data_IF_011224557253
#
_entry.id   IF_011224557253
#
_cell.length_a   1.000
_cell.length_b   1.000
_cell.length_c   1.000
_cell.angle_alpha   90.00
_cell.angle_beta   90.00
_cell.angle_gamma   90.00
#
_symmetry.space_group_name_H-M   'P 1'
#
loop_
_entity.id
_entity.type
_entity.pdbx_description
1 polymer ?
#
# COMPACT_ATOMS: atom_id res chain seq x y z
N UNK A 1 0.80 8.38 10.96
CA UNK A 1 1.77 8.68 11.36
C UNK A 1 1.80 7.69 13.12
N UNK A 2 3.10 7.23 12.99
CA UNK A 2 2.59 5.75 14.26
C UNK A 2 3.71 6.40 15.64
N UNK A 3 2.72 7.28 16.21
CA UNK A 3 3.48 7.17 17.91
C UNK A 3 3.43 6.36 19.02
N UNK A 4 4.39 5.94 19.19
CA UNK A 4 4.10 5.17 20.85
C UNK A 4 4.50 6.03 21.59
N UNK A 5 3.27 6.14 22.46
CA UNK A 5 2.58 7.17 23.49
C UNK A 5 2.79 6.49 25.07
N UNK A 6 3.14 6.63 25.35
CA UNK A 6 3.54 6.04 26.75
C UNK A 6 4.02 6.68 28.00
N UNK A 7 2.81 6.61 28.94
CA UNK A 7 3.34 7.34 30.09
C UNK A 7 3.73 6.57 31.56
N UNK A 8 4.81 7.37 32.38
CA UNK A 8 4.83 6.86 33.70
C UNK A 8 3.79 7.74 34.60
N UNK A 9 3.60 8.04 35.66
CA UNK A 9 3.19 8.32 37.09
C UNK A 9 3.37 9.85 36.74
N UNK A 10 4.29 10.64 36.50
CA UNK A 10 4.38 11.82 35.76
C UNK A 10 5.01 12.67 35.08
N UNK A 11 5.24 11.67 33.77
CA UNK A 11 5.37 12.49 32.22
C UNK A 11 4.69 11.36 30.88
N UNK A 12 4.73 12.45 30.01
CA UNK A 12 4.25 11.84 29.00
C UNK A 12 5.36 11.39 28.16
N UNK A 13 5.88 10.27 27.34
CA UNK A 13 6.79 10.32 26.20
C UNK A 13 5.94 9.59 24.92
N UNK A 14 6.03 10.21 23.89
CA UNK A 14 5.94 10.18 22.42
C UNK A 14 7.39 9.41 21.67
N UNK A 15 7.28 8.52 21.29
CA UNK A 15 8.43 7.75 20.42
C UNK A 15 7.69 8.21 18.93
N UNK A 16 8.21 8.87 18.17
CA UNK A 16 7.75 9.17 16.66
C UNK A 16 8.78 8.15 16.08
N UNK A 17 7.88 6.86 16.18
CA UNK A 17 8.42 5.78 15.21
C UNK A 17 8.81 6.46 13.99
N UNK A 18 9.89 5.37 13.73
CA UNK A 18 10.56 6.09 12.23
C UNK A 18 9.86 5.90 10.98
N UNK A 19 8.79 6.04 10.74
CA UNK A 19 8.14 5.43 10.07
C UNK A 19 7.88 6.79 8.63
N UNK A 20 8.78 6.47 7.83
CA UNK A 20 8.39 7.07 6.80
C UNK A 20 7.97 8.50 6.36
N UNK A 21 8.67 9.01 6.31
CA UNK A 21 8.35 10.68 6.21
C UNK A 21 7.73 10.65 4.89
N UNK A 22 6.94 9.98 4.05
CA UNK A 22 6.29 10.09 2.91
C UNK A 22 5.15 11.41 3.72
N UNK A 23 4.95 11.57 4.47
CA UNK A 23 3.95 12.52 4.80
C UNK A 23 4.00 13.67 5.71
N UNK A 24 3.84 14.43 5.26
CA UNK A 24 3.94 16.05 6.16
C UNK A 24 4.89 16.84 6.96
N UNK A 25 6.00 17.35 6.83
CA UNK A 25 6.99 17.96 7.97
C UNK A 25 6.17 18.19 8.52
N UNK A 26 4.88 19.30 8.51
CA UNK A 26 3.78 19.66 9.91
C UNK A 26 3.51 18.79 10.71
N UNK A 27 3.39 17.76 10.76
CA UNK A 27 2.94 16.94 11.72
C UNK A 27 4.56 16.37 12.34
N UNK A 28 5.06 16.79 12.28
CA UNK A 28 5.92 17.02 13.36
C UNK A 28 6.42 17.71 14.43
N UNK A 29 4.98 18.07 14.99
CA UNK A 29 5.15 18.97 16.24
C UNK A 29 6.26 18.43 17.14
N UNK A 30 6.00 16.68 17.56
CA UNK A 30 7.40 16.08 18.15
C UNK A 30 8.90 16.25 17.87
N UNK A 31 9.29 16.77 16.72
CA UNK A 31 10.31 16.81 16.40
C UNK A 31 11.03 18.10 17.75
N UNK A 32 10.66 19.35 17.68
CA UNK A 32 10.79 20.23 18.17
C UNK A 32 11.20 20.16 19.91
N UNK A 33 9.82 18.77 20.16
CA UNK A 33 10.28 18.87 21.71
C UNK A 33 11.25 17.28 21.72
N UNK A 34 11.27 16.88 20.79
CA UNK A 34 12.65 15.62 21.14
C UNK A 34 13.59 15.87 21.34
N UNK A 35 14.40 16.83 20.64
CA UNK A 35 15.51 17.93 20.87
C UNK A 35 16.01 17.61 22.58
N UNK A 36 15.69 18.17 23.55
CA UNK A 36 15.65 18.31 24.81
C UNK A 36 15.93 16.81 25.87
N UNK A 37 15.45 16.05 25.36
CA UNK A 37 15.57 14.39 26.40
C UNK A 37 15.86 13.34 25.66
N UNK A 38 14.99 13.23 24.50
CA UNK A 38 15.24 12.48 24.24
C UNK A 38 13.30 11.60 24.38
N UNK A 39 12.30 12.36 25.16
CA UNK A 39 11.44 12.22 25.84
C UNK A 39 10.66 13.45 25.09
N UNK A 40 9.24 13.49 25.46
CA UNK A 40 8.63 14.39 24.13
C UNK A 40 8.04 15.51 26.03
N UNK A 41 8.85 15.91 26.52
CA UNK A 41 8.06 17.02 27.53
C UNK A 41 9.54 17.78 27.53
N UNK A 42 8.79 18.75 27.98
CA UNK A 42 8.03 19.92 28.72
C UNK A 42 8.26 20.66 28.90
N UNK A 43 8.22 20.43 28.43
CA UNK A 43 7.61 20.79 29.13
C UNK A 43 7.50 21.98 30.01
N UNK A 44 8.35 22.67 29.73
CA UNK A 44 8.87 24.08 30.84
C UNK A 44 7.23 25.25 30.58
N UNK A 45 6.54 24.59 31.60
CA UNK A 45 5.23 25.54 31.20
C UNK A 45 3.78 24.97 30.67
N UNK A 46 2.88 24.10 31.59
CA UNK A 46 1.41 23.66 31.00
C UNK A 46 1.14 24.50 29.78
N UNK A 47 1.22 25.19 29.34
CA UNK A 47 1.16 25.97 28.23
C UNK A 47 1.13 24.61 27.02
N UNK A 48 2.15 24.37 27.07
CA UNK A 48 2.74 23.08 25.52
C UNK A 48 2.13 22.02 25.84
N UNK A 49 1.57 21.41 27.14
CA UNK A 49 0.83 20.10 27.20
C UNK A 49 -0.28 20.42 27.26
N UNK A 50 -0.87 21.55 27.54
CA UNK A 50 -2.34 21.69 27.22
C UNK A 50 -2.32 21.91 25.61
N UNK A 51 -1.82 22.31 25.27
CA UNK A 51 -1.89 22.88 23.09
C UNK A 51 -1.52 21.33 22.71
N UNK A 52 -0.70 20.21 23.55
CA UNK A 52 -0.63 19.11 22.95
C UNK A 52 -2.13 18.19 23.16
N UNK A 53 -2.56 18.21 24.38
CA UNK A 53 -3.43 17.63 24.91
C UNK A 53 -4.80 18.15 23.72
N UNK A 54 -4.58 19.53 23.60
CA UNK A 54 -5.95 19.93 22.76
C UNK A 54 -5.91 19.81 21.05
N UNK A 55 -4.57 19.30 20.67
CA UNK A 55 -3.93 18.46 19.12
C UNK A 55 -4.27 17.18 19.33
N UNK A 56 -4.04 16.54 20.55
CA UNK A 56 -4.77 14.85 20.43
C UNK A 56 -6.17 14.72 20.60
N UNK A 57 -7.03 15.39 21.46
CA UNK A 57 -8.04 15.87 21.75
C UNK A 57 -9.10 16.11 19.94
N UNK A 58 -8.59 17.20 19.53
CA UNK A 58 -8.84 17.20 17.95
C UNK A 58 -8.42 16.23 17.14
N UNK A 59 -7.23 15.52 17.24
CA UNK A 59 -7.00 14.71 16.62
C UNK A 59 -8.03 13.34 16.69
N UNK A 60 -8.42 13.29 17.97
CA UNK A 60 -8.79 11.93 18.15
C UNK A 60 -10.44 12.48 18.59
N UNK A 61 -10.89 13.44 18.41
CA UNK A 61 -12.57 13.45 18.29
C UNK A 61 -12.75 13.71 17.00
N UNK A 62 -11.93 14.09 16.22
CA UNK A 62 -12.61 14.07 14.88
C UNK A 62 -13.11 12.79 14.04
N UNK A 63 -14.69 11.87 14.18
CA UNK A 63 -15.53 10.64 14.84
C UNK A 63 -14.66 10.13 13.44
N UNK A 64 -14.38 11.01 12.23
CA UNK A 64 -14.00 10.08 10.88
C UNK A 64 -12.69 9.76 10.14
N UNK A 65 -12.15 10.95 11.08
CA UNK A 65 -10.24 10.66 10.59
C UNK A 65 -8.90 10.66 11.31
N UNK A 66 -9.44 9.96 12.70
CA UNK A 66 -8.57 9.89 13.87
C UNK A 66 -7.53 9.08 13.62
N UNK A 67 -7.00 8.09 12.81
CA UNK A 67 -6.01 7.44 12.76
C UNK A 67 -5.55 7.47 11.16
N UNK A 68 -6.23 8.48 10.34
CA UNK A 68 -5.70 8.58 8.89
C UNK A 68 -4.09 8.79 8.72
N UNK A 69 -3.09 8.68 7.73
CA UNK A 69 -1.97 9.32 7.51
C UNK A 69 -2.52 10.33 6.46
N UNK A 70 -1.23 11.37 6.19
CA UNK A 70 -1.69 12.18 5.39
C UNK A 70 -2.09 12.04 3.72
N UNK A 71 -2.11 10.40 3.38
CA UNK A 71 -2.32 10.21 1.81
C UNK A 71 -3.73 9.63 2.30
N UNK A 72 -3.93 8.93 3.75
CA UNK A 72 -5.63 8.71 3.42
C UNK A 72 -6.57 9.98 3.69
N UNK A 73 -6.12 11.12 4.27
CA UNK A 73 -6.67 12.58 4.69
C UNK A 73 -6.87 13.02 3.34
N UNK A 74 -5.79 13.02 2.64
CA UNK A 74 -6.06 13.93 1.31
C UNK A 74 -6.63 13.11 0.41
N UNK A 75 -6.79 11.41 0.68
CA UNK A 75 -7.66 10.92 -0.76
C UNK A 75 -9.10 11.61 -0.12
N UNK A 76 -9.73 10.88 1.42
CA UNK A 76 -11.19 11.21 1.95
C UNK A 76 -11.43 12.75 1.15
N UNK A 77 -10.58 13.82 2.07
CA UNK A 77 -11.23 14.93 1.79
C UNK A 77 -11.02 15.48 0.68
N UNK A 78 -10.94 14.66 -0.74
CA UNK A 78 -10.46 14.83 -2.30
C UNK A 78 -11.95 14.21 -2.79
N UNK A 79 -12.20 13.18 -1.70
CA UNK A 79 -13.26 12.56 -2.37
C UNK A 79 -14.77 13.35 -1.66
N UNK A 80 -13.98 13.77 -0.60
CA UNK A 80 -15.49 14.42 0.32
C UNK A 80 -15.75 15.79 -0.76
N UNK A 81 -14.78 16.87 -1.34
CA UNK A 81 -14.55 17.58 -1.96
C UNK A 81 -15.57 17.28 -3.52
N UNK A 82 -14.73 16.63 -4.08
CA UNK A 82 -15.83 15.74 -5.27
C UNK A 82 -16.93 15.41 -5.27
N UNK A 83 -17.56 14.71 -4.35
CA UNK A 83 -18.66 14.38 -4.37
C UNK A 83 -19.80 15.87 -3.78
N UNK A 84 -19.08 16.25 -2.90
CA UNK A 84 -20.16 17.63 -2.28
C UNK A 84 -20.17 19.15 -3.70
N UNK A 85 -18.72 19.23 -4.45
CA UNK A 85 -18.86 20.77 -5.36
C UNK A 85 -18.31 20.41 -6.86
N UNK A 86 -18.18 18.43 -6.75
CA UNK A 86 -17.81 18.18 -8.39
C UNK A 86 -16.42 18.74 -8.39
N UNK A 87 -15.72 18.95 -7.88
CA UNK A 87 -14.42 19.72 -7.77
C UNK A 87 -13.25 18.35 -7.90
N UNK A 88 -12.53 18.32 -8.96
CA UNK A 88 -11.17 17.11 -9.13
C UNK A 88 -10.54 18.00 -10.13
N UNK A 89 -9.32 18.35 -9.21
CA UNK A 89 -7.95 19.22 -10.45
C UNK A 89 -7.09 18.37 -11.20
N UNK A 90 -6.63 18.84 -11.95
CA UNK A 90 -5.21 18.25 -12.66
C UNK A 90 -4.56 17.74 -11.97
N UNK A 91 -4.38 18.88 -11.28
CA UNK A 91 -2.85 18.65 -10.03
C UNK A 91 -3.52 17.61 -8.90
N UNK A 92 -4.42 17.05 -8.35
CA UNK A 92 -4.72 16.52 -7.84
C UNK A 92 -5.02 14.82 -8.38
N UNK A 93 -5.35 14.48 -9.79
CA UNK A 93 -5.53 13.75 -10.07
C UNK A 93 -4.02 13.49 -10.50
N UNK A 94 -3.41 13.93 -10.78
CA UNK A 94 -1.69 14.06 -11.00
C UNK A 94 -0.82 13.13 -9.62
N UNK A 95 -1.11 13.38 -8.56
CA UNK A 95 -1.22 13.29 -7.48
C UNK A 95 -1.32 11.63 -7.01
N UNK A 96 -3.13 11.56 -7.01
CA UNK A 96 -3.21 10.03 -7.37
C UNK A 96 -2.60 9.23 -8.01
N UNK A 97 -3.09 9.74 -9.12
CA UNK A 97 -1.75 8.46 -10.71
C UNK A 97 -0.84 8.18 -10.10
N UNK A 98 0.22 9.05 -9.81
CA UNK A 98 1.42 8.67 -9.46
C UNK A 98 1.48 8.37 -8.42
N UNK A 99 0.88 8.53 -7.16
CA UNK A 99 1.06 7.66 -6.20
C UNK A 99 0.72 6.59 -6.05
N UNK A 100 -0.77 6.53 -6.48
CA UNK A 100 -1.32 4.93 -6.77
C UNK A 100 -1.14 4.02 -7.68
N UNK A 101 -0.95 4.46 -9.00
CA UNK A 101 -1.42 3.69 -10.47
C UNK A 101 -0.33 3.62 -11.09
N UNK A 102 0.69 4.41 -11.33
CA UNK A 102 1.95 4.55 -12.63
C UNK A 102 2.79 5.68 -12.44
N UNK A 103 3.67 5.29 -12.94
CA UNK A 103 5.00 6.72 -13.05
C UNK A 103 5.39 6.43 -14.64
N UNK A 104 4.50 5.71 -14.88
CA UNK A 104 5.23 5.78 -16.90
C UNK A 104 4.05 6.64 -17.24
N UNK A 105 5.02 7.80 -18.35
CA UNK A 105 3.96 8.68 -18.92
C UNK A 105 2.90 8.31 -19.68
N UNK A 106 3.16 7.08 -20.13
CA UNK A 106 1.95 6.83 -21.49
C UNK A 106 0.91 6.23 -20.66
N UNK A 107 1.43 5.30 -19.79
CA UNK A 107 -0.11 5.20 -18.58
C UNK A 107 -0.89 6.19 -18.12
N UNK A 108 0.15 7.11 -17.72
CA UNK A 108 -0.27 8.59 -17.02
C UNK A 108 -1.27 9.26 -18.12
N UNK A 109 -0.83 9.59 -19.32
CA UNK A 109 -1.66 10.28 -20.67
C UNK A 109 -3.17 8.94 -20.50
N UNK A 110 -2.95 8.02 -20.79
CA UNK A 110 -4.13 7.16 -20.87
C UNK A 110 -5.01 7.57 -19.80
N UNK A 111 -4.93 7.09 -18.81
CA UNK A 111 -5.14 7.18 -17.37
C UNK A 111 -6.56 8.91 -17.33
N UNK A 112 -5.78 9.65 -17.93
CA UNK A 112 -6.79 10.60 -17.70
C UNK A 112 -7.49 11.16 -18.95
N UNK A 113 -7.15 10.04 -20.12
CA UNK A 113 -8.08 10.09 -21.14
C UNK A 113 -9.60 9.32 -20.85
N UNK A 114 -8.96 8.24 -20.09
CA UNK A 114 -9.76 7.51 -20.00
C UNK A 114 -10.72 7.03 -18.74
N UNK A 115 -9.83 7.51 -17.72
CA UNK A 115 -10.31 7.66 -16.30
C UNK A 115 -11.00 8.65 -15.59
N UNK A 116 -12.39 8.36 -15.07
CA UNK A 116 -13.22 9.44 -14.20
C UNK A 116 -12.51 9.16 -12.73
N UNK A 117 -12.63 10.44 -11.89
CA UNK A 117 -12.76 10.79 -10.27
C UNK A 117 -13.10 9.16 -9.35
N UNK A 118 -14.16 8.78 -9.63
CA UNK A 118 -14.96 7.60 -9.21
C UNK A 118 -13.90 6.35 -9.17
N UNK A 119 -13.38 6.16 -10.48
CA UNK A 119 -12.60 5.02 -10.57
C UNK A 119 -11.24 5.20 -9.97
N UNK A 120 -10.30 6.38 -9.52
CA UNK A 120 -9.19 6.41 -8.18
C UNK A 120 -10.18 5.93 -7.38
N UNK A 121 -11.39 6.35 -6.72
CA UNK A 121 -11.94 6.11 -5.47
C UNK A 121 -12.18 4.81 -5.24
N UNK A 122 -12.43 4.29 -6.44
CA UNK A 122 -12.76 2.44 -6.70
C UNK A 122 -11.51 1.36 -6.31
N UNK A 123 -10.90 2.39 -6.76
CA UNK A 123 -9.50 1.63 -6.92
C UNK A 123 -8.86 1.61 -5.06
N UNK A 124 -8.93 2.95 -4.99
CA UNK A 124 -8.31 3.06 -3.24
C UNK A 124 -9.17 2.14 -2.18
N UNK A 125 -10.80 2.37 -2.61
CA UNK A 125 -11.24 1.18 -1.38
C UNK A 125 -10.92 -0.01 -1.78
N UNK A 126 -9.72 -0.47 -2.26
CA UNK A 126 -10.14 -1.58 -2.97
C UNK A 126 -8.76 -2.31 -2.71
N UNK A 127 -8.02 -1.01 -2.06
CA UNK A 127 -6.45 -1.37 -1.77
C UNK A 127 -5.62 -2.07 -0.22
N UNK A 128 -5.29 -2.63 -0.11
CA UNK A 128 -4.62 -2.92 1.49
C UNK A 128 -3.24 -2.19 1.05
N UNK A 129 -3.05 -1.08 2.12
CA UNK A 129 -1.91 -0.52 2.42
C UNK A 129 -2.19 0.41 1.45
N UNK A 130 -1.00 1.65 1.08
CA UNK A 130 -1.25 2.98 0.21
C UNK A 130 -0.58 2.92 -0.62
N UNK A 131 0.35 2.28 -1.12
CA UNK A 131 1.22 2.31 -1.87
C UNK A 131 0.88 2.21 -3.71
N UNK A 132 1.81 1.74 -4.77
CA UNK A 132 1.40 1.86 -5.66
C UNK A 132 0.74 0.13 -6.33
N UNK A 133 -0.01 0.07 -7.27
CA UNK A 133 -0.71 -1.44 -7.24
C UNK A 133 0.03 -1.79 -8.46
N UNK A 134 0.91 -1.13 -9.53
CA UNK A 134 1.73 -2.04 -9.89
C UNK A 134 1.19 -2.48 -11.66
N UNK A 135 2.02 -2.12 -12.69
CA UNK A 135 1.88 -2.24 -13.95
C UNK A 135 0.38 -3.15 -14.39
N UNK A 136 0.50 -4.47 -13.84
CA UNK A 136 -0.69 -5.27 -14.87
C UNK A 136 -1.87 -5.54 -13.84
N UNK A 137 -2.19 -4.87 -12.53
CA UNK A 137 -3.32 -3.86 -12.03
C UNK A 137 -3.67 -3.12 -12.86
N UNK A 138 -2.96 -1.90 -13.11
CA UNK A 138 -2.99 -0.59 -13.71
C UNK A 138 -3.50 -0.75 -15.15
N UNK A 139 -2.46 -1.75 -16.10
CA UNK A 139 -3.03 -1.88 -17.33
C UNK A 139 -4.09 -2.88 -17.08
N UNK A 140 -4.45 -3.80 -16.60
CA UNK A 140 -5.80 -4.21 -16.92
C UNK A 140 -7.00 -3.32 -16.35
N UNK A 141 -7.08 -2.39 -15.46
CA UNK A 141 -8.43 -1.60 -14.89
C UNK A 141 -8.22 -0.63 -16.18
N UNK A 142 -7.16 -0.24 -16.61
CA UNK A 142 -7.32 0.78 -17.86
C UNK A 142 -7.78 0.10 -19.33
N UNK A 143 -7.35 -1.28 -19.64
CA UNK A 143 -7.66 -1.65 -20.68
C UNK A 143 -9.40 -1.85 -20.79
N UNK A 144 -10.10 -2.32 -19.62
CA UNK A 144 -11.53 -2.33 -18.92
C UNK A 144 -12.16 -0.85 -19.19
N UNK A 145 -11.54 0.27 -18.95
CA UNK A 145 -11.86 1.91 -19.28
C UNK A 145 -12.14 1.53 -20.61
N UNK A 146 -10.92 1.52 -21.10
CA UNK A 146 -10.63 1.61 -22.62
C UNK A 146 -11.82 1.38 -23.76
N UNK A 147 -12.42 -0.18 -23.33
CA UNK A 147 -13.58 -0.80 -23.75
C UNK A 147 -14.74 -0.65 -23.85
N UNK A 148 -15.06 -0.10 -22.45
CA UNK A 148 -15.91 0.79 -21.62
C UNK A 148 -16.49 1.81 -22.40
N UNK A 149 -15.57 2.83 -22.82
CA UNK A 149 -15.79 3.85 -23.48
C UNK A 149 -15.85 3.68 -24.71
N UNK A 150 -14.65 3.16 -25.42
CA UNK A 150 -14.50 2.76 -26.68
C UNK A 150 -15.94 1.86 -27.99
N UNK A 151 -16.16 0.99 -26.98
CA UNK A 151 -16.51 -0.34 -27.31
C UNK A 151 -17.71 -0.66 -26.18
N UNK A 152 -18.73 0.00 -26.16
CA UNK A 152 -19.86 0.09 -24.96
C UNK A 152 -20.39 -1.83 -25.31
N UNK A 153 -20.44 -1.78 -26.56
CA UNK A 153 -21.33 -2.91 -26.63
C UNK A 153 -20.47 -4.32 -26.30
N UNK A 154 -19.30 -4.27 -26.74
CA UNK A 154 -18.01 -5.33 -26.29
C UNK A 154 -18.29 -5.10 -24.88
N UNK A 155 -18.22 -4.33 -23.93
CA UNK A 155 -18.07 -4.01 -22.38
C UNK A 155 -19.25 -4.47 -21.80
N UNK A 156 -20.54 -4.75 -22.29
CA UNK A 156 -21.77 -5.32 -22.00
C UNK A 156 -21.34 -7.03 -21.82
N UNK A 157 -20.65 -7.57 -22.64
CA UNK A 157 -20.31 -9.12 -22.59
C UNK A 157 -19.31 -9.66 -21.77
N UNK A 158 -18.26 -8.42 -21.27
CA UNK A 158 -17.32 -8.89 -20.22
C UNK A 158 -17.59 -9.11 -18.67
N UNK A 159 -16.90 -10.30 -18.41
CA UNK A 159 -17.23 -10.60 -16.78
C UNK A 159 -17.01 -9.44 -15.94
N UNK A 160 -18.05 -8.91 -14.93
CA UNK A 160 -17.28 -8.24 -13.85
C UNK A 160 -15.66 -8.79 -13.12
N UNK A 161 -15.43 -7.61 -13.08
CA UNK A 161 -13.91 -7.10 -12.53
C UNK A 161 -13.84 -7.16 -10.86
N UNK A 162 -13.20 -7.85 -10.06
CA UNK A 162 -14.07 -7.69 -8.83
C UNK A 162 -12.37 -8.12 -8.22
N UNK A 163 -10.66 -7.04 -7.95
CA UNK A 163 -10.18 -7.25 -7.26
C UNK A 163 -9.50 -6.66 -6.11
N UNK A 164 -9.13 -6.71 -4.90
CA UNK A 164 -8.21 -6.11 -4.07
C UNK A 164 -6.37 -6.05 -4.58
N UNK A 165 -6.44 -4.87 -4.02
CA UNK A 165 -4.68 -4.65 -4.30
C UNK A 165 -4.10 -4.31 -2.98
N UNK A 166 -2.86 -5.17 -3.26
CA UNK A 166 -1.83 -5.10 -2.20
C UNK A 166 -0.77 -3.93 -2.98
N UNK A 167 -0.73 -2.56 -2.26
CA UNK A 167 0.40 -1.93 -2.31
C UNK A 167 1.68 -2.14 -2.55
N UNK A 168 2.21 -1.49 -3.14
CA UNK A 168 3.96 -1.91 -3.01
C UNK A 168 4.40 -1.25 -1.25
N UNK A 169 4.22 -0.67 -0.97
CA UNK A 169 4.35 -0.54 0.72
C UNK A 169 4.13 -2.02 1.33
N UNK A 170 3.09 -2.65 1.13
CA UNK A 170 2.65 -4.01 1.80
C UNK A 170 4.04 -4.27 1.76
N UNK A 171 4.97 -4.63 0.83
CA UNK A 171 6.08 -5.54 0.31
C UNK A 171 7.12 -5.14 0.83
N UNK A 172 6.94 -3.48 1.23
CA UNK A 172 8.66 -3.25 1.76
C UNK A 172 8.11 -3.11 3.39
N UNK A 173 6.87 -3.16 4.06
CA UNK A 173 6.57 -3.54 5.18
C UNK A 173 6.91 -4.58 5.53
N UNK A 174 6.52 -5.76 5.05
CA UNK A 174 6.65 -7.20 4.89
C UNK A 174 8.24 -7.40 5.48
N UNK A 175 9.24 -6.83 4.29
CA UNK A 175 10.55 -6.97 4.22
C UNK A 175 11.38 -6.54 5.73
N UNK A 176 11.24 -5.48 5.99
CA UNK A 176 11.21 -4.70 7.06
C UNK A 176 10.60 -5.04 8.53
N UNK A 177 9.17 -5.54 8.59
CA UNK A 177 8.85 -6.20 9.67
C UNK A 177 9.74 -7.51 10.15
N UNK A 178 10.10 -8.63 8.95
CA UNK A 178 10.48 -9.59 9.38
C UNK A 178 12.32 -8.86 9.07
N UNK A 179 12.41 -7.89 9.42
CA UNK A 179 14.18 -7.74 9.26
C UNK A 179 14.98 -8.34 8.51
N UNK A 180 14.59 -8.31 7.24
CA UNK A 180 15.15 -8.52 5.64
C UNK A 180 15.85 -7.41 5.30
N UNK A 181 15.60 -6.72 5.81
CA UNK A 181 16.00 -5.44 4.58
C UNK A 181 17.58 -5.30 4.34
N UNK A 182 18.59 -6.01 5.12
CA UNK A 182 20.04 -5.46 4.96
C UNK A 182 20.28 -7.03 3.78
N UNK A 183 19.64 -8.37 4.33
CA UNK A 183 19.93 -9.14 3.07
C UNK A 183 19.02 -8.76 1.64
N UNK A 184 18.08 -7.88 1.40
CA UNK A 184 17.46 -7.54 0.68
C UNK A 184 18.63 -6.42 0.13
N UNK A 185 18.69 -5.70 0.39
CA UNK A 185 19.93 -4.39 -0.18
C UNK A 185 21.10 -5.20 -0.58
N UNK A 186 21.46 -6.07 0.45
CA UNK A 186 22.87 -6.63 -0.28
C UNK A 186 22.42 -7.82 -1.73
N UNK A 187 21.16 -8.29 -1.68
CA UNK A 187 21.30 -9.07 -3.04
C UNK A 187 21.13 -7.67 -4.32
N UNK A 188 20.39 -7.19 -3.67
CA UNK A 188 20.33 -5.91 -4.84
C UNK A 188 22.05 -5.46 -5.71
N UNK A 189 23.21 -5.94 -5.06
CA UNK A 189 24.70 -5.56 -5.42
C UNK A 189 24.58 -6.27 -6.52
N UNK A 190 25.66 -5.36 -7.34
CA UNK A 190 26.69 -7.03 -8.75
C UNK A 190 26.76 -8.37 -7.53
N UNK A 191 27.11 -8.68 -6.73
CA UNK A 191 27.77 -9.56 -6.14
C UNK A 191 26.99 -10.29 -5.74
N UNK A 192 26.08 -9.90 -4.82
CA UNK A 192 24.88 -10.40 -4.48
C UNK A 192 23.59 -10.82 -5.22
N UNK A 193 23.62 -10.08 -6.69
CA UNK A 193 22.23 -10.74 -6.94
C UNK A 193 21.60 -11.73 -7.51
N UNK A 194 22.52 -12.83 -7.78
CA UNK A 194 22.10 -14.35 -7.78
C UNK A 194 22.33 -14.80 -7.06
N UNK A 195 23.30 -14.54 -5.96
CA UNK A 195 24.27 -15.44 -5.22
C UNK A 195 23.16 -15.97 -3.72
N UNK A 196 22.38 -14.43 -3.31
CA UNK A 196 21.84 -13.89 -2.22
C UNK A 196 20.47 -14.22 -2.62
N UNK A 197 20.09 -14.55 -3.69
CA UNK A 197 18.89 -14.90 -4.26
C UNK A 197 17.77 -15.66 -3.41
N UNK A 198 18.89 -17.14 -3.59
CA UNK A 198 18.12 -18.12 -2.48
C UNK A 198 18.03 -17.93 -1.12
N UNK A 199 18.52 -17.16 -0.78
CA UNK A 199 18.95 -16.99 0.76
C UNK A 199 17.57 -16.14 0.94
N UNK A 200 17.37 -15.17 -0.12
CA UNK A 200 15.95 -13.87 0.46
C UNK A 200 14.77 -14.74 -0.20
N UNK A 201 15.00 -15.59 -1.05
CA UNK A 201 13.75 -16.73 -1.79
C UNK A 201 12.70 -17.21 -0.36
N UNK A 202 13.95 -17.97 0.56
CA UNK A 202 13.93 -18.67 1.83
C UNK A 202 12.96 -17.82 3.21
N UNK A 203 13.84 -16.73 3.27
CA UNK A 203 13.08 -15.58 3.77
C UNK A 203 11.81 -14.92 3.84
N UNK A 204 11.34 -14.81 2.16
CA UNK A 204 10.35 -14.24 1.81
C UNK A 204 9.37 -15.62 2.15
N UNK A 205 9.29 -16.80 1.75
CA UNK A 205 8.68 -17.85 2.51
C UNK A 205 8.67 -18.08 3.70
N UNK A 206 9.28 -17.95 4.83
CA UNK A 206 9.19 -17.60 6.00
C UNK A 206 8.89 -16.79 7.02
N UNK A 207 8.38 -15.53 6.35
CA UNK A 207 8.29 -14.27 7.18
C UNK A 207 6.64 -14.55 7.03
N UNK A 208 6.27 -13.07 8.37
CA UNK A 208 5.28 -12.90 9.01
C UNK A 208 4.79 -11.39 8.71
N UNK A 209 3.22 -11.48 8.55
CA UNK A 209 2.67 -9.97 8.40
C UNK A 209 2.62 -9.68 9.41
N UNK A 210 2.49 -8.37 9.65
CA UNK A 210 1.89 -7.45 11.27
C UNK A 210 0.85 -7.85 10.69
N UNK A 211 0.19 -7.43 11.78
CA UNK A 211 -1.39 -7.68 12.77
C UNK A 211 -1.92 -6.62 11.64
N UNK A 212 -1.68 -5.52 11.60
CA UNK A 212 -2.61 -4.60 10.77
C UNK A 212 -2.74 -4.65 9.39
N UNK A 213 -2.10 -6.01 8.80
CA UNK A 213 -1.94 -6.24 7.45
C UNK A 213 -3.05 -7.27 7.59
N UNK A 214 -3.16 -8.66 8.68
CA UNK A 214 -3.63 -9.52 8.77
C UNK A 214 -5.08 -8.91 8.72
N UNK A 215 -5.47 -7.92 9.50
CA UNK A 215 -6.70 -7.49 9.89
C UNK A 215 -7.51 -6.82 8.43
N UNK A 216 -6.66 -6.35 7.87
CA UNK A 216 -6.79 -5.99 6.02
C UNK A 216 -7.46 -6.84 5.37
N UNK A 217 -6.13 -8.64 5.56
CA UNK A 217 -6.58 -9.55 4.68
C UNK A 217 -7.72 -10.21 5.12
N UNK A 218 -8.63 -10.15 6.55
CA UNK A 218 -9.53 -10.49 7.19
C UNK A 218 -10.85 -10.13 6.25
N UNK A 219 -10.49 -8.93 6.40
CA UNK A 219 -12.11 -8.02 6.01
C UNK A 219 -11.55 -8.14 3.99
N UNK A 220 -10.71 -8.41 3.92
CA UNK A 220 -10.86 -9.06 2.67
C UNK A 220 -11.78 -10.38 1.78
N UNK A 221 -10.73 -11.04 2.85
CA UNK A 221 -11.74 -12.96 2.79
C UNK A 221 -13.14 -12.19 3.28
N UNK A 222 -13.26 -11.38 4.65
CA UNK A 222 -15.46 -11.44 4.02
C UNK A 222 -15.94 -11.16 3.17
N UNK A 223 -15.50 -9.87 2.98
CA UNK A 223 -15.72 -9.49 1.56
C UNK A 223 -16.39 -10.98 0.14
N UNK A 224 -15.10 -11.31 0.18
CA UNK A 224 -14.79 -12.26 -1.35
C UNK A 224 -16.05 -13.71 -0.51
N UNK A 225 -15.99 -13.54 1.06
CA UNK A 225 -17.01 -15.02 1.30
C UNK A 225 -15.91 -16.43 1.08
N UNK A 226 -16.44 -17.32 0.65
CA UNK A 226 -15.09 -18.48 0.43
C UNK A 226 -15.51 -18.77 -1.45
N UNK A 227 -15.35 -17.77 -2.27
CA UNK A 227 -14.88 -17.62 -3.78
C UNK A 227 -13.48 -17.97 -3.45
N UNK A 228 -13.39 -18.66 -4.54
CA UNK A 228 -11.97 -19.01 -4.73
C UNK A 228 -11.15 -17.57 -5.08
N UNK A 229 -9.77 -17.40 -4.90
CA UNK A 229 -9.17 -16.19 -5.39
C UNK A 229 -7.70 -16.55 -5.58
N UNK A 230 -7.15 -15.92 -6.67
CA UNK A 230 -5.86 -16.01 -7.29
C UNK A 230 -5.18 -14.92 -7.04
N UNK A 231 -3.48 -15.11 -6.14
CA UNK A 231 -2.85 -14.14 -6.05
C UNK A 231 -1.96 -14.06 -7.36
N UNK A 232 -1.78 -12.64 -7.73
CA UNK A 232 -1.06 -12.22 -8.88
C UNK A 232 -0.09 -11.26 -8.62
N UNK A 233 1.61 -11.42 -9.12
CA UNK A 233 1.98 -10.14 -8.82
C UNK A 233 1.69 -9.14 -9.90
N UNK A 234 2.25 -7.96 -9.90
CA UNK A 234 1.72 -6.65 -10.10
C UNK A 234 2.46 -5.75 -10.29
N UNK A 235 4.39 -6.03 -10.36
CA UNK A 235 5.50 -5.40 -10.22
C UNK A 235 5.20 -4.02 -11.07
N UNK A 236 5.83 -2.98 -10.72
CA UNK A 236 5.88 -1.75 -11.73
C UNK A 236 6.55 -1.96 -13.11
N UNK A 237 7.08 -3.05 -13.45
CA UNK A 237 8.28 -3.75 -14.51
C UNK A 237 6.80 -5.06 -15.72
N UNK A 238 5.77 -5.25 -14.81
CA UNK A 238 4.91 -6.11 -15.76
C UNK A 238 4.20 -5.45 -16.23
N UNK A 239 3.94 -5.27 -17.52
CA UNK A 239 2.99 -5.34 -18.56
C UNK A 239 3.41 -3.95 -19.07
N UNK A 240 4.84 -3.04 -18.59
CA UNK A 240 5.26 -1.81 -19.21
C UNK A 240 4.98 -1.75 -20.64
N UNK A 241 5.03 -0.79 -21.52
CA UNK A 241 5.01 -0.55 -22.68
C UNK A 241 6.62 -1.53 -23.50
N UNK A 242 5.91 -1.68 -24.14
CA UNK A 242 7.01 -2.27 -24.93
C UNK A 242 7.83 -3.89 -24.25
N UNK A 243 7.96 -3.87 -23.17
CA UNK A 243 8.34 -5.08 -22.66
C UNK A 243 7.58 -6.38 -21.68
N UNK A 244 6.87 -7.28 -22.44
CA UNK A 244 6.30 -8.42 -21.96
C UNK A 244 7.34 -9.33 -20.40
N UNK A 245 6.67 -8.93 -19.84
CA UNK A 245 7.06 -9.30 -18.63
C UNK A 245 6.39 -11.08 -17.89
N UNK A 246 5.64 -11.45 -19.38
CA UNK A 246 5.14 -12.95 -18.53
C UNK A 246 5.51 -13.94 -17.89
N UNK A 247 4.36 -14.66 -17.09
CA UNK A 247 5.15 -15.93 -16.42
C UNK A 247 6.79 -16.06 -16.01
N UNK A 248 7.33 -14.71 -15.41
CA UNK A 248 8.21 -14.49 -14.86
C UNK A 248 7.53 -14.80 -13.04
N UNK A 249 6.67 -14.25 -12.73
CA UNK A 249 6.45 -14.48 -11.32
C UNK A 249 5.25 -15.65 -11.07
N UNK A 250 5.34 -16.21 -10.04
CA UNK A 250 4.55 -16.92 -9.60
C UNK A 250 2.84 -16.29 -9.48
N UNK A 251 1.79 -16.89 -9.86
CA UNK A 251 0.18 -17.18 -9.86
C UNK A 251 -0.49 -17.92 -8.91
N UNK A 252 -1.02 -17.75 -7.67
CA UNK A 252 -1.30 -19.19 -6.68
C UNK A 252 -2.56 -18.95 -6.53
N UNK A 253 -3.80 -19.94 -6.86
CA UNK A 253 -4.85 -20.24 -6.70
C UNK A 253 -5.00 -20.70 -5.08
N UNK A 254 -5.79 -19.73 -4.76
CA UNK A 254 -6.62 -20.15 -3.37
C UNK A 254 -7.93 -20.67 -3.22
N UNK A 255 -7.53 -21.67 -2.88
CA UNK A 255 -9.60 -22.74 -2.68
C UNK A 255 -10.19 -21.49 -2.27
N UNK A 256 -9.80 -21.11 -0.91
CA UNK A 256 -10.66 -20.18 -0.36
C UNK A 256 -11.55 -21.27 1.00
N UNK A 257 -11.94 -21.96 1.06
CA UNK A 257 -12.62 -22.31 1.62
C UNK A 257 -12.01 -22.88 3.33
N UNK A 258 -13.03 -23.23 4.25
CA UNK A 258 -12.47 -23.67 5.67
C UNK A 258 -13.38 -22.09 6.67
N UNK A 259 -12.14 -22.27 7.55
CA UNK A 259 -12.56 -21.44 8.73
C UNK A 259 -11.66 -20.27 8.30
N UNK A 260 -11.54 -19.35 9.39
CA UNK A 260 -11.37 -17.82 8.62
C UNK A 260 -9.84 -17.71 8.95
N UNK A 261 -9.11 -18.97 9.88
CA UNK A 261 -7.50 -18.84 10.41
C UNK A 261 -6.97 -19.76 8.92
N UNK A 262 -7.78 -20.82 8.41
CA UNK A 262 -7.43 -21.51 7.75
C UNK A 262 -7.26 -21.00 6.14
N UNK A 263 -8.27 -19.72 6.31
CA UNK A 263 -8.31 -19.19 4.70
C UNK A 263 -7.26 -18.19 4.90
N UNK A 264 -6.99 -17.41 5.99
CA UNK A 264 -6.40 -16.44 6.40
C UNK A 264 -4.68 -16.75 5.82
N UNK A 265 -4.38 -18.10 6.39
CA UNK A 265 -3.12 -19.60 6.11
C UNK A 265 -2.76 -19.18 4.86
N UNK A 266 -3.76 -19.79 3.77
CA UNK A 266 -3.97 -19.99 2.86
C UNK A 266 -3.42 -19.08 1.60
N UNK A 267 -4.06 -17.21 2.36
CA UNK A 267 -3.63 -16.70 1.27
C UNK A 267 -2.64 -15.47 1.73
N UNK A 268 -1.66 -15.98 3.06
CA UNK A 268 -0.64 -15.60 3.61
C UNK A 268 0.40 -16.73 2.84
N UNK A 269 0.32 -17.76 2.29
CA UNK A 269 1.31 -18.25 2.03
C UNK A 269 1.10 -18.09 0.53
N UNK A 270 -0.08 -17.96 -0.06
CA UNK A 270 -0.01 -17.76 -1.14
C UNK A 270 0.80 -16.01 -1.66
N UNK A 271 0.45 -15.21 -0.68
CA UNK A 271 1.42 -13.82 -0.99
C UNK A 271 3.03 -14.21 -1.07
N UNK A 272 3.38 -14.66 0.18
CA UNK A 272 4.51 -15.62 0.47
C UNK A 272 4.93 -15.64 -0.55
N UNK A 273 4.65 -16.53 -1.39
CA UNK A 273 4.73 -17.58 -2.27
C UNK A 273 5.14 -16.70 -3.75
N UNK A 274 3.94 -15.88 -3.91
CA UNK A 274 4.26 -14.52 -4.93
C UNK A 274 5.26 -13.55 -4.60
N UNK A 275 5.66 -13.15 -3.73
CA UNK A 275 7.30 -12.60 -3.01
C UNK A 275 8.32 -12.84 -3.14
N UNK A 276 8.33 -14.50 -3.10
CA UNK A 276 9.42 -15.56 -2.76
C UNK A 276 9.78 -15.57 -4.98
N UNK A 277 8.54 -15.70 -5.53
CA UNK A 277 9.15 -15.54 -6.80
C UNK A 277 9.97 -14.77 -7.66
N UNK A 278 9.73 -13.59 -7.17
CA UNK A 278 10.57 -12.62 -7.56
C UNK A 278 12.15 -12.49 -7.47
N UNK A 279 12.86 -13.84 -6.65
CA UNK A 279 13.94 -14.32 -6.77
C UNK A 279 14.33 -15.53 -7.50
N UNK A 280 13.18 -16.15 -8.31
CA UNK A 280 13.80 -16.95 -9.10
C UNK A 280 14.89 -16.46 -10.26
N UNK A 281 15.88 -17.20 -10.61
CA UNK A 281 16.79 -17.41 -11.52
C UNK A 281 16.13 -16.50 -12.79
N UNK A 282 14.94 -17.03 -13.83
CA UNK A 282 14.51 -16.34 -14.91
C UNK A 282 13.37 -15.16 -14.84
N UNK A 283 13.17 -14.04 -13.33
CA UNK A 283 12.96 -13.39 -13.09
C UNK A 283 14.34 -11.80 -13.09
N UNK A 284 15.49 -12.88 -12.37
CA UNK A 284 16.26 -11.98 -11.95
C UNK A 284 17.19 -11.83 -13.40
N UNK A 285 17.08 -12.58 -14.37
CA UNK A 285 17.69 -12.60 -15.84
C UNK A 285 16.85 -11.54 -16.42
N UNK A 286 15.75 -11.69 -16.44
CA UNK A 286 15.14 -10.54 -17.37
C UNK A 286 15.12 -9.11 -16.72
N UNK A 287 15.15 -8.94 -15.20
CA UNK A 287 15.53 -7.37 -14.62
C UNK A 287 16.67 -7.03 -14.58
N UNK A 288 17.82 -7.94 -15.04
CA UNK A 288 19.47 -7.74 -15.37
C UNK A 288 19.34 -6.85 -16.54
#
# INVERSE_FOLDING_TARGET
LLLDVYTDNESLYINPLKVWNRYSPNMFLPHKYMEENGSFLPLKGGYEISRFYTLVDALTNTSENQNLDSWERFITDTRRTYRREGIFTPAVEDIISHTMMSNDEKILSLLKTYFEPDDYFLVYKRMIGTGCIGGKACGMLLARKIIQKDNPEAFAHMEPHDSYYLGSDVFYTYIVHNKFWRLHIHQKTKQGYFKLAPQLEQAFLSGSFPEAIRLQFIRMLEYFGQRPIIVRSSSLQEDAFGNAFAGKYESVFCINTGTMDERLTELENAVRTVYASTMNTSALEYRR
#
